data_IF_419429487222
#
_entry.id   IF_419429487222
#
_cell.length_a   1.000
_cell.length_b   1.000
_cell.length_c   1.000
_cell.angle_alpha   90.00
_cell.angle_beta   90.00
_cell.angle_gamma   90.00
#
_symmetry.space_group_name_H-M   'P 1'
#
loop_
_entity.id
_entity.type
_entity.pdbx_description
1 polymer ?
#
# COMPACT_ATOMS: atom_id res chain seq x y z
N UNK A 1 16.31 31.38 -15.51
CA UNK A 1 16.07 30.09 -14.13
C UNK A 1 15.20 29.47 -15.14
N UNK A 2 15.59 28.31 -15.99
CA UNK A 2 14.97 27.47 -16.52
C UNK A 2 14.54 26.24 -15.64
N UNK A 3 13.44 25.68 -15.18
CA UNK A 3 12.62 24.82 -14.95
C UNK A 3 12.27 23.61 -16.11
N UNK A 4 13.24 22.98 -15.64
CA UNK A 4 12.79 21.21 -16.51
C UNK A 4 11.81 20.75 -15.97
N UNK A 5 10.81 19.96 -16.37
CA UNK A 5 9.61 20.02 -16.38
C UNK A 5 9.85 18.40 -14.79
N UNK A 6 9.65 18.36 -14.21
CA UNK A 6 9.29 16.86 -13.65
C UNK A 6 8.56 16.05 -14.04
N UNK A 7 8.94 15.01 -14.93
CA UNK A 7 8.68 13.94 -15.47
C UNK A 7 8.40 12.94 -14.27
N UNK A 8 7.18 12.18 -14.77
CA UNK A 8 6.55 11.69 -13.40
C UNK A 8 7.55 10.68 -13.38
N UNK A 9 8.72 10.25 -12.26
CA UNK A 9 9.37 8.81 -12.06
C UNK A 9 8.71 7.61 -12.31
N UNK A 10 8.85 7.09 -13.82
CA UNK A 10 7.82 6.11 -13.71
C UNK A 10 8.47 4.68 -13.17
N UNK A 11 7.92 4.49 -11.98
CA UNK A 11 8.04 3.11 -11.23
C UNK A 11 7.88 2.15 -12.02
N UNK A 12 8.31 0.92 -11.93
CA UNK A 12 7.70 -0.51 -12.47
C UNK A 12 6.39 -0.34 -12.00
N UNK A 13 5.29 -0.78 -13.26
CA UNK A 13 4.50 -0.62 -13.69
C UNK A 13 3.94 -2.01 -12.85
N UNK A 14 3.87 -1.83 -11.26
CA UNK A 14 3.48 -3.75 -11.09
C UNK A 14 2.09 -4.13 -11.57
N UNK A 15 2.74 -5.71 -11.88
CA UNK A 15 1.55 -6.63 -12.75
C UNK A 15 0.28 -7.01 -11.66
N UNK A 16 -0.68 -7.61 -12.06
CA UNK A 16 -1.47 -7.61 -11.35
C UNK A 16 -1.26 -8.80 -10.52
N UNK A 17 -2.06 -8.40 -9.16
CA UNK A 17 -1.23 -9.44 -8.00
C UNK A 17 -1.84 -10.85 -8.02
N UNK A 18 -1.18 -11.83 -7.43
CA UNK A 18 -1.77 -13.62 -7.39
C UNK A 18 -2.77 -13.10 -6.50
N UNK A 19 -3.73 -14.32 -6.32
CA UNK A 19 -4.99 -14.22 -5.56
C UNK A 19 -4.75 -14.59 -4.42
N UNK A 20 -3.28 -15.20 -3.86
CA UNK A 20 -2.66 -15.15 -2.72
C UNK A 20 -2.37 -13.83 -1.76
N UNK A 21 -1.47 -12.86 -2.94
CA UNK A 21 -1.22 -11.41 -2.51
C UNK A 21 -2.15 -10.35 -2.73
N UNK A 22 -3.19 -10.87 -3.04
CA UNK A 22 -4.84 -9.72 -2.89
C UNK A 22 -5.28 -9.92 -1.64
N UNK A 23 -5.07 -11.28 -0.96
CA UNK A 23 -5.71 -11.70 0.38
C UNK A 23 -4.88 -11.54 1.18
N UNK A 24 -3.23 -11.51 1.04
CA UNK A 24 -2.42 -10.78 2.11
C UNK A 24 -2.18 -9.63 2.39
N UNK A 25 -2.78 -8.35 0.85
CA UNK A 25 -2.95 -7.20 0.85
C UNK A 25 -4.13 -6.54 1.36
N UNK A 26 -5.64 -7.47 2.02
CA UNK A 26 -6.66 -7.53 2.73
C UNK A 26 -6.45 -7.08 4.07
N UNK A 27 -5.16 -8.81 4.34
CA UNK A 27 -5.06 -8.57 5.66
C UNK A 27 -4.53 -7.46 6.33
N UNK A 28 -3.19 -6.82 5.74
CA UNK A 28 -2.36 -6.04 5.81
C UNK A 28 -2.75 -4.82 6.22
N UNK A 29 -4.22 -4.32 4.87
CA UNK A 29 -5.28 -3.63 5.00
C UNK A 29 -5.64 -2.91 6.24
N UNK A 30 -6.24 -4.32 7.04
CA UNK A 30 -6.52 -4.35 8.08
C UNK A 30 -5.76 -4.43 9.98
N UNK A 31 -4.77 -4.94 9.27
CA UNK A 31 -3.56 -4.65 10.47
C UNK A 31 -2.99 -3.45 10.69
N UNK A 32 -2.99 -2.58 9.50
CA UNK A 32 -2.79 -1.42 9.48
C UNK A 32 -3.59 -0.08 9.80
N UNK A 33 -4.63 0.01 9.93
CA UNK A 33 -5.81 0.32 10.78
C UNK A 33 -5.20 0.35 12.09
N UNK A 34 -4.76 -0.49 12.67
CA UNK A 34 -4.24 -0.74 14.16
C UNK A 34 -2.82 -0.36 14.33
N UNK A 35 -1.93 -0.47 13.42
CA UNK A 35 -0.26 -0.97 14.10
C UNK A 35 -0.16 0.27 12.44
N UNK A 36 -0.50 0.92 11.82
CA UNK A 36 0.11 1.69 10.35
C UNK A 36 0.66 2.98 11.51
N UNK A 37 1.22 3.82 10.22
CA UNK A 37 1.59 5.27 10.79
C UNK A 37 0.57 6.36 11.53
N UNK A 38 0.47 6.45 12.54
CA UNK A 38 -0.42 7.55 12.92
C UNK A 38 -0.69 8.89 11.87
N UNK A 39 -1.84 9.27 11.90
CA UNK A 39 -2.03 10.96 11.05
C UNK A 39 -0.56 11.41 11.25
N UNK A 40 -0.47 12.14 9.52
CA UNK A 40 0.94 13.29 9.99
C UNK A 40 0.53 13.97 10.30
N UNK A 41 1.43 14.67 10.72
CA UNK A 41 1.21 16.30 12.00
C UNK A 41 1.99 17.50 10.99
N UNK A 42 1.55 18.13 11.56
CA UNK A 42 2.74 19.91 10.76
C UNK A 42 2.87 19.79 9.76
N UNK A 43 4.12 20.77 8.92
CA UNK A 43 4.23 21.29 8.04
C UNK A 43 4.34 20.45 6.67
N UNK A 44 4.25 19.31 6.98
CA UNK A 44 4.25 18.35 6.00
C UNK A 44 3.01 17.06 6.11
N UNK A 45 2.01 17.39 6.36
CA UNK A 45 1.46 16.54 6.24
C UNK A 45 0.41 17.20 5.45
N UNK A 46 -0.86 16.23 4.59
CA UNK A 46 -1.42 16.37 3.57
C UNK A 46 -2.77 17.42 4.06
N UNK A 47 -2.92 18.21 5.32
CA UNK A 47 -3.52 19.22 5.90
C UNK A 47 -5.16 18.38 6.11
N UNK A 48 -6.06 19.05 6.28
CA UNK A 48 -7.48 19.13 6.18
C UNK A 48 -8.20 18.22 5.08
N UNK A 49 -7.83 17.71 4.13
CA UNK A 49 -7.94 16.70 3.24
C UNK A 49 -7.14 15.34 3.60
N UNK A 50 -6.26 15.20 4.70
CA UNK A 50 -5.72 13.68 4.38
C UNK A 50 -6.24 12.71 5.05
N UNK A 51 -7.17 13.17 5.94
CA UNK A 51 -8.40 12.36 7.06
C UNK A 51 -9.51 11.70 5.31
N UNK A 52 -9.74 12.54 4.44
CA UNK A 52 -10.21 12.27 3.67
C UNK A 52 -10.37 10.98 2.91
N UNK A 53 -8.61 10.74 2.39
CA UNK A 53 -7.90 9.64 1.51
C UNK A 53 -7.22 8.71 2.18
N UNK A 54 -7.00 8.87 3.49
CA UNK A 54 -6.38 7.95 5.14
C UNK A 54 -6.41 6.39 4.29
N UNK A 55 -8.09 6.36 4.10
CA UNK A 55 -8.07 4.69 3.51
C UNK A 55 -7.71 4.10 2.38
N UNK A 56 -7.53 5.11 1.64
CA UNK A 56 -7.08 4.40 0.28
C UNK A 56 -5.19 4.90 0.41
N UNK A 57 -4.39 5.37 1.27
CA UNK A 57 -3.15 5.27 1.52
C UNK A 57 -3.09 3.94 2.38
N UNK A 58 -3.80 3.96 3.11
CA UNK A 58 -3.67 2.95 3.50
C UNK A 58 -4.04 1.21 2.65
N UNK A 59 -4.37 1.32 1.84
CA UNK A 59 -4.76 0.36 1.01
C UNK A 59 -3.55 0.16 -0.06
N UNK A 60 -2.95 1.45 -0.44
CA UNK A 60 -1.89 1.35 -1.45
C UNK A 60 -0.93 0.60 -0.11
N UNK A 61 -0.29 1.57 0.85
CA UNK A 61 0.77 0.76 1.96
C UNK A 61 0.49 -0.86 1.47
N UNK A 62 -0.82 -1.03 2.17
CA UNK A 62 -0.56 -2.80 2.10
C UNK A 62 -0.73 -3.80 1.01
N UNK A 63 -1.04 -3.10 -0.42
CA UNK A 63 -0.93 -3.46 -1.88
C UNK A 63 0.77 -3.78 -2.21
N UNK A 64 1.87 -2.09 -1.60
CA UNK A 64 2.95 -2.25 -1.81
C UNK A 64 3.50 -3.07 -0.62
N UNK A 65 3.34 -3.50 0.43
CA UNK A 65 3.86 -4.53 1.51
C UNK A 65 3.57 -6.19 1.04
N UNK A 66 2.04 -6.31 0.54
CA UNK A 66 1.89 -7.64 -0.18
C UNK A 66 2.42 -8.05 -1.12
N UNK A 67 3.53 -7.01 -2.28
CA UNK A 67 4.62 -7.38 -3.36
C UNK A 67 5.72 -7.80 -2.53
N UNK A 68 6.19 -7.27 -1.67
CA UNK A 68 7.41 -7.38 -0.74
C UNK A 68 7.58 -8.23 0.17
N UNK A 69 6.04 -8.91 0.95
CA UNK A 69 6.59 -9.80 2.20
C UNK A 69 6.01 -11.13 1.56
N UNK A 70 6.13 -12.10 2.02
CA UNK A 70 5.58 -13.13 2.07
C UNK A 70 4.97 -13.65 3.51
N UNK A 71 3.42 -13.94 3.54
CA UNK A 71 2.77 -14.21 4.86
C UNK A 71 2.62 -15.80 4.80
N UNK A 72 2.79 -16.14 3.39
CA UNK A 72 2.42 -18.17 3.39
C UNK A 72 1.06 -17.85 2.92
N UNK A 73 0.45 -16.97 2.63
CA UNK A 73 -1.32 -17.26 2.16
C UNK A 73 -1.08 -17.92 1.04
N UNK A 74 0.02 -17.89 0.04
CA UNK A 74 0.22 -18.67 -1.29
C UNK A 74 -0.05 -20.57 -0.86
N UNK A 75 0.98 -20.35 0.20
CA UNK A 75 1.14 -21.67 0.55
C UNK A 75 -0.18 -22.71 1.37
N UNK A 76 -1.07 -21.11 2.19
CA UNK A 76 -1.84 -22.02 2.50
C UNK A 76 -2.83 -22.23 1.89
N UNK A 77 -3.45 -21.29 0.60
CA UNK A 77 -4.21 -21.74 -0.73
C UNK A 77 -4.31 -22.97 -1.02
N UNK A 78 -2.35 -23.13 -1.66
CA UNK A 78 -2.74 -24.56 -2.02
C UNK A 78 -2.55 -25.74 -1.31
N UNK A 79 -2.28 -25.68 0.66
CA UNK A 79 -2.50 -26.89 1.00
C UNK A 79 -3.77 -27.39 1.19
N UNK A 80 -4.86 -27.43 0.66
CA UNK A 80 -5.92 -27.41 0.51
C UNK A 80 -5.95 -28.40 -1.28
N UNK A 81 -5.40 -29.72 -1.06
CA UNK A 81 -5.25 -30.58 -1.90
C UNK A 81 -5.34 -31.81 -0.85
#
# INVERSE_FOLDING_TARGET
MQIDPLGPARGPVAGPLSVADQLEQAFLEEMLKYYGPPPAEGAFSGGAGEDQFASFLTREHAALLARRLDLGFAAMLGARA
#
